data_IF_617190580529
#
_entry.id   IF_617190580529
#
_cell.length_a   1.000
_cell.length_b   1.000
_cell.length_c   1.000
_cell.angle_alpha   90.00
_cell.angle_beta   90.00
_cell.angle_gamma   90.00
#
_symmetry.space_group_name_H-M   'P 1'
#
loop_
_entity.id
_entity.type
_entity.pdbx_description
1 polymer ?
#
# COMPACT_ATOMS: atom_id res chain seq x y z
N UNK A 1 20.21 5.33 5.13
CA UNK A 1 19.44 4.06 4.71
C UNK A 1 18.15 3.50 5.27
N UNK A 2 17.06 4.10 4.17
CA UNK A 2 15.82 4.11 4.90
C UNK A 2 15.21 2.60 5.41
N UNK A 3 14.62 2.38 6.62
CA UNK A 3 14.06 1.10 7.11
C UNK A 3 13.02 0.40 6.56
N UNK A 4 12.85 -1.23 6.71
CA UNK A 4 11.55 -1.56 5.95
C UNK A 4 10.79 -0.96 6.57
N UNK A 5 10.60 -0.65 7.66
CA UNK A 5 8.78 0.07 8.49
C UNK A 5 8.69 1.66 7.63
N UNK A 6 9.89 2.20 7.76
CA UNK A 6 10.27 3.73 6.98
C UNK A 6 9.44 3.53 5.40
N UNK A 7 9.80 2.36 4.94
CA UNK A 7 9.53 2.55 3.38
C UNK A 7 8.51 1.61 3.14
N UNK A 8 7.93 0.75 4.54
CA UNK A 8 6.43 0.55 4.02
C UNK A 8 5.59 1.92 4.69
N UNK A 9 5.53 2.51 5.50
CA UNK A 9 4.70 4.00 5.68
C UNK A 9 4.50 4.73 4.35
N UNK A 10 6.12 5.21 3.62
CA UNK A 10 6.14 6.47 2.04
C UNK A 10 4.83 5.36 1.22
N UNK A 11 5.34 4.04 1.24
CA UNK A 11 4.75 3.18 -0.12
C UNK A 11 3.20 2.73 -0.19
N UNK A 12 2.90 2.56 1.66
CA UNK A 12 1.24 2.06 1.70
C UNK A 12 0.66 2.98 2.58
N UNK A 13 0.89 3.98 3.68
CA UNK A 13 0.23 4.85 4.17
C UNK A 13 -0.67 6.08 3.44
N UNK A 14 -1.77 6.52 3.60
CA UNK A 14 -2.54 7.66 3.64
C UNK A 14 -3.55 7.73 4.61
N UNK A 15 -2.85 7.58 5.93
CA UNK A 15 -4.06 7.97 7.01
C UNK A 15 -4.65 9.10 7.43
N UNK A 16 -4.14 10.03 6.77
CA UNK A 16 -4.71 11.69 6.75
C UNK A 16 -6.06 11.91 5.95
N UNK A 17 -6.29 11.20 4.94
CA UNK A 17 -7.01 10.93 3.85
C UNK A 17 -8.13 9.90 3.67
N UNK A 18 -9.39 10.55 3.53
CA UNK A 18 -10.39 9.40 3.04
C UNK A 18 -9.94 8.88 1.74
N UNK A 19 -10.22 7.65 0.92
CA UNK A 19 -9.98 7.12 -0.40
C UNK A 19 -10.71 8.40 -1.25
N UNK A 20 -9.89 8.84 -2.07
CA UNK A 20 -10.06 10.35 -2.95
C UNK A 20 -11.22 9.50 -3.99
N UNK A 21 -12.15 10.05 -4.39
CA UNK A 21 -12.95 9.25 -5.92
C UNK A 21 -12.20 9.76 -7.17
N UNK A 22 -11.37 10.57 -6.70
CA UNK A 22 -10.47 11.31 -8.49
C UNK A 22 -10.00 10.06 -8.32
N UNK A 23 -9.90 9.81 -10.07
CA UNK A 23 -9.56 9.13 -10.78
C UNK A 23 -7.77 9.27 -10.62
N UNK A 24 -7.42 10.71 -10.67
CA UNK A 24 -5.79 10.82 -10.18
C UNK A 24 -4.87 10.25 -9.60
N UNK A 25 -5.78 10.15 -8.39
CA UNK A 25 -4.80 10.17 -6.87
C UNK A 25 -3.73 9.06 -7.37
N UNK A 26 -3.82 8.43 -7.40
CA UNK A 26 -2.80 6.94 -8.25
C UNK A 26 -1.64 7.83 -8.47
N UNK A 27 -1.58 8.65 -9.52
CA UNK A 27 -1.00 9.85 -10.21
C UNK A 27 -0.20 10.76 -9.33
N UNK A 28 -0.72 11.35 -8.50
CA UNK A 28 -0.78 12.30 -7.48
C UNK A 28 0.05 11.48 -6.47
N UNK A 29 -0.42 10.31 -6.54
CA UNK A 29 0.54 9.43 -4.86
C UNK A 29 1.38 8.81 -4.77
N UNK A 30 1.77 8.09 -6.19
CA UNK A 30 3.02 7.47 -6.10
C UNK A 30 3.87 8.23 -6.71
N UNK A 31 3.90 9.71 -7.31
CA UNK A 31 5.15 10.43 -7.06
C UNK A 31 5.94 10.81 -6.22
N UNK A 32 5.52 11.73 -5.31
CA UNK A 32 5.85 12.24 -3.85
C UNK A 32 6.25 10.76 -3.01
N UNK A 33 6.12 9.32 -2.99
CA UNK A 33 6.41 8.65 -2.46
C UNK A 33 7.36 8.26 -3.33
N UNK A 34 8.57 8.43 -3.96
CA UNK A 34 9.48 8.11 -5.17
C UNK A 34 9.14 6.92 -5.44
N UNK A 35 8.17 6.58 -6.01
CA UNK A 35 7.43 4.90 -6.60
C UNK A 35 7.52 5.48 -8.43
N UNK A 36 7.78 6.81 -8.83
CA UNK A 36 8.04 6.41 -10.21
C UNK A 36 9.71 6.92 -10.34
N UNK A 37 10.31 7.08 -9.56
CA UNK A 37 11.86 6.98 -9.43
C UNK A 37 12.68 5.98 -9.95
N UNK A 38 13.06 6.40 -11.48
CA UNK A 38 14.21 5.35 -12.23
C UNK A 38 13.32 4.43 -13.13
N UNK A 39 11.96 3.89 -12.72
CA UNK A 39 10.94 3.09 -13.35
C UNK A 39 9.67 3.44 -12.40
N UNK A 40 9.08 2.61 -13.41
CA UNK A 40 7.15 2.66 -12.90
C UNK A 40 6.80 1.64 -12.19
N UNK A 41 6.75 1.67 -10.79
CA UNK A 41 6.16 0.90 -9.82
C UNK A 41 4.74 0.16 -10.51
N UNK A 42 4.55 -1.07 -10.90
CA UNK A 42 3.36 -1.46 -11.44
C UNK A 42 2.54 -1.64 -10.84
N UNK A 43 2.41 -2.67 -9.27
CA UNK A 43 1.36 -2.25 -9.02
C UNK A 43 1.77 -1.88 -7.20
N UNK A 44 0.97 -1.18 -6.49
CA UNK A 44 1.17 -0.58 -4.99
C UNK A 44 -0.64 -0.55 -4.52
N UNK A 45 -0.82 -0.33 -3.42
CA UNK A 45 -2.09 -0.11 -2.14
C UNK A 45 -1.55 0.77 -1.26
N UNK A 46 -2.57 1.82 -1.15
CA UNK A 46 -2.71 2.98 -0.09
C UNK A 46 -3.75 2.04 1.15
N UNK A 47 -3.35 2.25 2.19
CA UNK A 47 -4.53 2.16 2.86
C UNK A 47 -4.20 3.56 3.82
N UNK A 48 -6.19 3.90 4.05
CA UNK A 48 -7.04 4.79 4.47
C UNK A 48 -7.05 4.61 5.92
N UNK A 49 -6.09 4.11 6.75
CA UNK A 49 -5.80 4.04 7.95
C UNK A 49 -5.31 4.58 9.48
N UNK A 50 -5.53 4.96 10.31
CA UNK A 50 -4.36 5.12 11.50
C UNK A 50 -3.39 4.51 11.47
N UNK A 51 -1.89 4.96 11.36
CA UNK A 51 -0.86 3.74 11.54
C UNK A 51 -1.14 2.40 12.23
N UNK A 52 -1.35 3.47 13.51
CA UNK A 52 -1.21 2.38 14.74
C UNK A 52 -2.55 0.78 15.05
N UNK A 53 -3.72 1.32 13.97
CA UNK A 53 -4.50 0.33 13.55
C UNK A 53 -3.93 -0.53 12.55
N UNK A 54 -3.06 -0.24 11.85
CA UNK A 54 -2.35 -0.99 10.61
C UNK A 54 -1.30 -1.74 11.04
N UNK A 55 -0.15 -0.91 12.53
CA UNK A 55 0.49 -2.26 12.82
C UNK A 55 -0.24 -2.95 13.78
N UNK A 56 -1.53 -2.95 13.88
CA UNK A 56 -2.23 -3.73 14.91
C UNK A 56 -2.43 -4.95 14.64
N UNK A 57 -2.38 -5.09 13.29
CA UNK A 57 -2.69 -6.21 12.10
C UNK A 57 -1.51 -7.43 12.24
N UNK A 58 -0.23 -6.77 13.34
CA UNK A 58 0.50 -8.06 12.88
C UNK A 58 0.67 -8.85 14.82
N UNK A 59 -0.42 -8.26 15.31
CA UNK A 59 -0.99 -9.29 16.41
C UNK A 59 -2.73 -10.09 15.79
N UNK A 60 -2.78 -10.00 14.85
CA UNK A 60 -4.15 -10.35 14.56
C UNK A 60 -3.84 -12.17 13.65
N UNK A 61 -4.87 -12.09 13.00
CA UNK A 61 -4.87 -13.62 12.37
C UNK A 61 -3.23 -13.90 11.75
N UNK A 62 -2.61 -14.87 12.16
CA UNK A 62 -0.99 -15.37 11.56
C UNK A 62 -1.91 -16.29 10.06
N UNK A 63 -1.36 -15.71 8.81
CA UNK A 63 -1.34 -16.38 8.13
C UNK A 63 0.00 -16.54 6.56
N UNK A 64 -0.01 -17.64 6.61
CA UNK A 64 1.30 -17.92 5.26
C UNK A 64 1.43 -17.01 4.26
N UNK A 65 2.45 -15.80 3.96
CA UNK A 65 2.60 -14.97 2.80
C UNK A 65 2.64 -15.79 1.26
N UNK A 66 2.11 -14.75 0.51
CA UNK A 66 2.41 -15.35 -0.99
C UNK A 66 3.77 -16.15 -1.40
N UNK A 67 4.97 -15.45 -1.07
CA UNK A 67 5.88 -16.06 -0.51
C UNK A 67 6.64 -17.33 0.26
N UNK A 68 5.53 -17.49 0.80
CA UNK A 68 5.76 -18.66 1.42
C UNK A 68 6.49 -18.28 3.19
N UNK A 69 6.49 -17.11 3.56
CA UNK A 69 6.75 -16.52 4.82
C UNK A 69 5.78 -16.79 6.40
N UNK A 70 6.32 -17.55 6.82
CA UNK A 70 4.98 -17.43 8.13
C UNK A 70 4.97 -16.47 8.68
N UNK A 71 5.42 -14.84 8.30
CA UNK A 71 5.38 -13.72 8.97
C UNK A 71 4.37 -12.80 8.45
N UNK A 72 2.94 -13.35 8.03
CA UNK A 72 1.93 -12.58 7.35
C UNK A 72 0.84 -12.40 7.95
N UNK A 73 0.48 -11.00 8.22
CA UNK A 73 -0.95 -11.46 9.40
C UNK A 73 -2.24 -10.47 8.55
N UNK A 74 -3.51 -11.32 8.42
CA UNK A 74 -4.42 -10.14 8.08
C UNK A 74 -5.93 -9.78 8.97
N UNK A 75 -5.78 -8.84 8.17
CA UNK A 75 -7.16 -8.02 9.32
C UNK A 75 -8.20 -8.74 9.79
N UNK A 76 -8.27 -8.02 10.48
CA UNK A 76 -9.79 -8.54 11.13
C UNK A 76 -11.51 -7.93 10.36
N UNK A 77 -10.85 -6.95 10.52
CA UNK A 77 -11.81 -6.17 9.80
C UNK A 77 -11.37 -5.70 7.81
N UNK A 78 -12.52 -5.71 7.16
CA UNK A 78 -11.90 -4.90 6.03
C UNK A 78 -11.46 -2.82 6.09
N UNK A 79 -10.66 -2.60 5.92
CA UNK A 79 -10.19 -1.30 5.81
C UNK A 79 -10.23 -0.57 4.28
N UNK A 80 -10.54 0.56 4.31
CA UNK A 80 -10.70 1.02 3.32
C UNK A 80 -9.16 1.50 2.30
N UNK A 81 -9.36 1.18 0.96
CA UNK A 81 -8.23 0.83 0.17
C UNK A 81 -7.59 2.01 -0.98
N UNK A 82 -6.83 2.06 -1.32
CA UNK A 82 -6.76 2.14 -2.91
C UNK A 82 -5.36 1.51 -3.68
N UNK A 83 -5.82 0.94 -4.57
CA UNK A 83 -5.34 -0.08 -5.70
C UNK A 83 -5.02 0.91 -6.65
N UNK A 84 -3.87 0.89 -6.70
CA UNK A 84 -3.01 1.91 -7.81
C UNK A 84 -2.10 0.48 -8.97
N UNK A 85 -2.73 0.65 -9.90
CA UNK A 85 -2.10 -0.24 -10.97
C UNK A 85 -1.79 0.45 -12.17
N UNK A 86 -0.47 0.12 -12.52
CA UNK A 86 -0.16 0.89 -13.68
C UNK A 86 -0.74 0.53 -15.57
N UNK A 87 -1.00 1.60 -16.05
CA UNK A 87 -1.58 1.44 -17.16
C UNK A 87 -0.96 0.79 -18.27
N UNK A 88 -1.91 0.25 -19.22
CA UNK A 88 -0.93 -0.54 -20.63
C UNK A 88 -0.13 0.71 -21.22
N UNK A 89 -0.80 1.91 -21.48
CA UNK A 89 0.21 2.92 -22.31
C UNK A 89 1.22 3.79 -21.08
N UNK A 90 1.37 3.51 -19.84
CA UNK A 90 2.59 3.96 -19.32
C UNK A 90 3.97 3.46 -19.80
N UNK A 91 4.43 4.37 -19.67
CA UNK A 91 6.09 4.34 -20.17
C UNK A 91 6.56 5.23 -19.36
N UNK A 92 7.86 5.12 -18.37
CA UNK A 92 8.87 5.76 -17.40
C UNK A 92 9.25 7.28 -19.19
N UNK A 93 9.44 8.31 -18.64
CA UNK A 93 9.30 8.63 -17.00
C UNK A 93 7.66 9.03 -16.94
N UNK A 94 6.81 8.99 -17.69
CA UNK A 94 5.21 9.12 -17.50
C UNK A 94 4.64 8.15 -17.41
N UNK A 95 5.02 7.81 -16.03
CA UNK A 95 4.11 6.88 -15.61
C UNK A 95 2.34 6.88 -14.92
N UNK A 96 1.48 6.14 -15.27
CA UNK A 96 0.41 6.69 -15.48
C UNK A 96 -0.55 5.47 -14.94
N UNK A 97 -1.53 5.73 -13.99
CA UNK A 97 -1.92 4.68 -13.36
C UNK A 97 -3.62 4.53 -13.27
N UNK A 98 -4.42 3.12 -13.37
CA UNK A 98 -5.56 3.55 -13.04
C UNK A 98 -5.87 3.35 -11.18
N UNK A 99 -6.58 4.31 -10.85
CA UNK A 99 -6.97 4.59 -9.09
C UNK A 99 -8.64 3.33 -9.17
N UNK A 100 -8.24 2.31 -8.37
CA UNK A 100 -9.44 1.82 -7.69
C UNK A 100 -9.82 1.62 -5.96
N UNK A 101 -10.58 1.88 -5.86
CA UNK A 101 -10.87 2.26 -3.93
C UNK A 101 -11.31 1.40 -4.06
N UNK A 102 -11.44 0.53 -3.07
CA UNK A 102 -11.78 -0.46 -2.12
C UNK A 102 -11.66 -0.84 -0.56
N UNK A 103 -12.78 -1.41 -0.20
CA UNK A 103 -13.02 -2.02 1.46
C UNK A 103 -12.81 -3.74 1.16
N UNK A 104 -11.23 -3.88 1.94
CA UNK A 104 -10.64 -5.08 2.03
C UNK A 104 -10.09 -5.47 2.68
N UNK A 105 -10.07 -6.83 3.53
CA UNK A 105 -8.74 -7.28 4.11
C UNK A 105 -7.47 -7.01 3.66
N UNK A 106 -6.53 -6.37 4.60
CA UNK A 106 -5.07 -6.24 4.11
C UNK A 106 -4.49 -6.90 4.17
N UNK A 107 -3.19 -7.84 4.11
CA UNK A 107 -2.51 -8.62 4.48
C UNK A 107 -1.02 -8.13 4.32
N UNK A 108 -0.36 -8.44 5.66
CA UNK A 108 1.06 -7.31 5.74
C UNK A 108 2.04 -8.32 6.60
N UNK A 109 3.41 -8.16 6.02
CA UNK A 109 4.54 -9.20 6.38
C UNK A 109 4.82 -8.18 7.61
N UNK A 110 5.03 -8.62 8.75
CA UNK A 110 5.00 -7.91 9.79
C UNK A 110 6.84 -8.38 10.48
N UNK A 111 7.81 -7.49 10.84
CA UNK A 111 9.01 -8.29 11.53
C UNK A 111 9.23 -7.30 12.92
N UNK A 112 9.74 -7.95 13.92
CA UNK A 112 10.03 -7.65 14.95
C UNK A 112 8.27 -7.40 15.98
N UNK A 113 8.14 -6.64 16.64
CA UNK A 113 7.43 -6.07 17.47
C UNK A 113 7.10 -5.47 17.22
N UNK A 114 5.42 -4.74 16.65
CA UNK A 114 4.67 -3.73 16.09
C UNK A 114 4.40 -2.34 17.52
#
# INVERSE_FOLDING_TARGET
KESPARKFQRQHMDSDSNPSNSSSYCNLMMRPRNMTKGYCKSVNTFVHNPLVDVQAICLQKNITCKNGQPNCHQSNSSIPITDCRLTGSSKYPNCAYRTSNKMRHIIVACKGKP
#
